data_IF_534710355175
#
_entry.id   IF_534710355175
#
_cell.length_a   1.000
_cell.length_b   1.000
_cell.length_c   1.000
_cell.angle_alpha   90.00
_cell.angle_beta   90.00
_cell.angle_gamma   90.00
#
_symmetry.space_group_name_H-M   'P 1'
#
loop_
_entity.id
_entity.type
_entity.pdbx_description
1 polymer ?
#
# COMPACT_ATOMS: atom_id res chain seq x y z
N UNK A 1 6.33 -13.29 -14.15
CA UNK A 1 5.61 -13.74 -13.10
C UNK A 1 6.36 -12.96 -11.81
N UNK A 2 5.48 -12.96 -10.94
CA UNK A 2 5.90 -11.21 -9.47
C UNK A 2 5.06 -12.32 -8.47
N UNK A 3 5.97 -11.82 -7.87
CA UNK A 3 5.07 -12.17 -6.46
C UNK A 3 5.93 -10.80 -5.05
N UNK A 4 4.37 -10.44 -4.47
CA UNK A 4 4.42 -9.27 -3.48
C UNK A 4 3.68 -9.66 -2.75
N UNK A 5 4.25 -8.22 -1.60
CA UNK A 5 3.09 -8.39 -0.13
C UNK A 5 2.80 -7.15 -0.15
N UNK A 6 1.94 -7.42 0.48
CA UNK A 6 1.19 -5.76 1.36
C UNK A 6 0.41 -6.27 2.61
N UNK A 7 0.56 -5.63 3.63
CA UNK A 7 0.45 -5.78 4.71
C UNK A 7 -0.15 -3.97 5.48
N UNK A 8 -1.27 -4.26 5.98
CA UNK A 8 -1.94 -2.72 6.51
C UNK A 8 -1.91 -3.41 8.00
N UNK A 9 -1.42 -2.15 8.62
CA UNK A 9 -2.03 -1.96 10.22
C UNK A 9 -2.95 -0.48 10.54
N UNK A 10 -3.98 -0.66 10.91
CA UNK A 10 -4.58 0.58 11.08
C UNK A 10 -4.69 1.13 12.63
N UNK A 11 -2.97 1.67 13.02
CA UNK A 11 -2.81 2.29 14.06
C UNK A 11 -2.49 3.21 14.19
N UNK A 12 -2.75 3.69 13.29
CA UNK A 12 -2.94 5.72 13.60
C UNK A 12 -1.25 6.13 13.88
N UNK A 13 -0.45 4.91 13.73
CA UNK A 13 0.73 4.95 13.14
C UNK A 13 1.69 4.95 12.05
N UNK A 14 1.86 6.62 11.44
CA UNK A 14 2.33 6.42 10.01
C UNK A 14 3.76 6.19 9.26
N UNK A 15 3.59 4.65 8.86
CA UNK A 15 4.79 4.22 8.62
C UNK A 15 4.92 3.46 7.61
N UNK A 16 5.94 3.33 6.49
CA UNK A 16 5.91 3.13 5.48
C UNK A 16 7.30 1.56 5.62
N UNK A 17 7.07 0.72 5.39
CA UNK A 17 8.30 -0.07 5.08
C UNK A 17 8.26 -0.44 3.71
N UNK A 18 9.33 -0.30 2.79
CA UNK A 18 8.99 -0.30 1.46
C UNK A 18 10.47 -1.05 1.23
N UNK A 19 10.45 -2.89 0.43
CA UNK A 19 11.37 -3.26 0.31
C UNK A 19 10.69 -3.70 -1.46
N UNK A 20 10.84 -2.85 -2.43
CA UNK A 20 10.77 -2.98 -3.96
C UNK A 20 11.41 -2.36 -4.81
N UNK A 21 12.62 -3.35 -5.05
CA UNK A 21 13.32 -3.07 -5.84
C UNK A 21 13.19 -2.89 -7.38
N UNK A 22 13.14 -1.66 -7.83
CA UNK A 22 12.89 -1.58 -9.58
C UNK A 22 14.13 -1.63 -10.55
N UNK A 23 13.72 -2.31 -11.63
CA UNK A 23 15.35 -1.92 -12.38
C UNK A 23 15.80 -1.26 -13.05
N UNK A 24 14.80 -0.37 -13.31
CA UNK A 24 14.60 1.01 -13.85
C UNK A 24 14.19 1.60 -13.70
N UNK A 25 14.72 3.48 -13.42
CA UNK A 25 14.92 4.64 -12.88
C UNK A 25 13.69 5.52 -13.27
N UNK A 26 12.63 4.84 -14.83
CA UNK A 26 11.78 5.23 -15.22
C UNK A 26 10.72 4.04 -15.91
N UNK A 27 9.40 4.64 -15.18
CA UNK A 27 8.79 4.06 -16.35
C UNK A 27 7.39 4.82 -16.98
N UNK A 28 8.15 4.93 -18.21
CA UNK A 28 7.67 6.00 -19.15
C UNK A 28 8.16 7.38 -18.82
N UNK A 29 7.90 8.15 -18.21
CA UNK A 29 8.22 9.28 -17.86
C UNK A 29 8.35 9.56 -16.45
N UNK A 30 7.55 8.63 -15.67
CA UNK A 30 8.00 8.74 -14.18
C UNK A 30 8.80 8.02 -13.56
N UNK A 31 9.83 8.74 -12.78
CA UNK A 31 10.66 8.62 -12.10
C UNK A 31 10.24 7.25 -11.01
N UNK A 32 10.83 6.47 -11.00
CA UNK A 32 10.47 5.24 -10.01
C UNK A 32 10.64 5.44 -8.56
N UNK A 33 11.03 6.50 -8.06
CA UNK A 33 11.19 6.94 -6.84
C UNK A 33 10.21 7.54 -6.43
N UNK A 34 9.12 7.86 -7.42
CA UNK A 34 8.01 8.70 -7.15
C UNK A 34 7.06 7.80 -6.73
N UNK A 35 7.22 6.66 -7.12
CA UNK A 35 6.16 5.92 -6.61
C UNK A 35 5.94 5.45 -4.85
N UNK A 36 7.52 4.76 -4.53
CA UNK A 36 7.44 5.17 -3.05
C UNK A 36 7.11 6.35 -1.99
N UNK A 37 7.19 7.53 -2.74
CA UNK A 37 6.80 8.70 -2.22
C UNK A 37 5.54 8.99 -1.97
N UNK A 38 4.76 7.96 -3.43
CA UNK A 38 3.41 8.45 -2.79
C UNK A 38 2.83 7.39 -2.15
N UNK A 39 3.39 5.98 -2.06
CA UNK A 39 2.74 5.24 -0.71
C UNK A 39 3.74 6.00 0.30
N UNK A 40 4.48 6.64 0.17
CA UNK A 40 4.89 7.18 1.95
C UNK A 40 4.26 7.98 2.02
N UNK A 41 3.16 9.02 1.20
CA UNK A 41 2.48 10.27 1.44
C UNK A 41 1.20 9.45 1.79
N UNK A 42 0.65 8.48 1.34
CA UNK A 42 -0.57 8.11 1.32
C UNK A 42 -0.53 7.20 2.96
N UNK A 43 0.70 6.61 3.23
CA UNK A 43 0.53 5.93 4.83
C UNK A 43 0.54 7.21 5.90
N UNK A 44 0.75 8.25 5.52
CA UNK A 44 1.06 9.56 6.30
C UNK A 44 -0.34 9.85 6.55
N UNK A 45 -0.88 10.47 5.29
CA UNK A 45 -2.47 10.88 5.11
C UNK A 45 -3.29 10.06 5.74
N UNK A 46 -3.32 8.49 5.44
CA UNK A 46 -4.42 7.66 6.69
C UNK A 46 -3.99 7.04 8.12
N UNK A 47 -2.96 7.49 8.06
CA UNK A 47 -2.43 7.58 9.36
C UNK A 47 -2.05 5.72 9.60
N UNK A 48 -1.43 4.89 9.11
CA UNK A 48 -1.29 3.67 9.15
C UNK A 48 0.25 3.16 8.68
N UNK A 49 0.36 1.87 9.39
CA UNK A 49 1.74 1.29 8.85
C UNK A 49 1.56 0.07 7.88
N UNK A 50 2.49 0.79 7.26
CA UNK A 50 1.83 0.27 5.36
C UNK A 50 3.60 -0.87 5.03
N UNK A 51 3.46 -1.99 4.90
CA UNK A 51 4.53 -3.05 4.46
C UNK A 51 4.31 -3.05 2.93
N UNK A 52 5.08 -3.42 2.03
CA UNK A 52 5.14 -3.29 0.89
C UNK A 52 6.68 -3.68 0.42
N UNK A 53 6.45 -5.03 0.01
CA UNK A 53 7.39 -6.11 -0.41
C UNK A 53 7.13 -6.68 -2.08
N UNK A 54 7.89 -6.53 -2.70
CA UNK A 54 8.42 -7.68 -4.05
C UNK A 54 9.53 -8.80 -3.53
N UNK A 55 8.95 -9.83 -3.53
CA UNK A 55 9.75 -11.07 -3.11
C UNK A 55 10.39 -11.41 -4.42
N UNK A 56 9.83 -11.30 -5.75
CA UNK A 56 10.35 -11.72 -6.98
C UNK A 56 9.42 -11.17 -7.94
N UNK A 57 9.75 -11.01 -9.44
CA UNK A 57 9.31 -10.30 -10.45
C UNK A 57 10.71 -9.22 -11.27
N UNK A 58 10.37 -9.49 -12.20
CA UNK A 58 11.43 -8.88 -13.19
C UNK A 58 10.96 -7.41 -13.87
N UNK A 59 9.47 -7.54 -14.30
CA UNK A 59 9.13 -6.10 -15.26
C UNK A 59 8.54 -5.51 -14.32
N UNK A 60 9.31 -3.87 -14.21
CA UNK A 60 8.74 -2.82 -13.31
C UNK A 60 8.11 -2.45 -12.96
N UNK A 61 7.01 -2.60 -14.46
CA UNK A 61 5.48 -2.17 -15.17
C UNK A 61 5.01 -3.12 -13.48
N UNK A 62 4.71 -4.38 -14.29
CA UNK A 62 4.02 -5.11 -13.10
C UNK A 62 3.93 -5.09 -11.89
N UNK A 63 5.30 -5.19 -11.35
CA UNK A 63 5.42 -4.99 -9.77
C UNK A 63 4.60 -3.62 -9.46
N UNK A 64 5.39 -2.57 -10.04
CA UNK A 64 4.30 -1.21 -9.10
C UNK A 64 2.82 -1.76 -9.75
N UNK A 65 2.26 -2.56 -10.61
CA UNK A 65 0.91 -2.82 -10.45
C UNK A 65 0.20 -2.94 -9.45
N UNK A 66 0.87 -4.23 -9.65
CA UNK A 66 1.00 -4.90 -8.35
C UNK A 66 0.88 -5.00 -6.82
N UNK A 67 2.01 -4.20 -6.46
CA UNK A 67 1.81 -2.84 -5.47
C UNK A 67 0.50 -2.20 -5.15
N UNK A 68 0.33 -1.53 -5.86
CA UNK A 68 -1.26 -1.14 -6.07
C UNK A 68 -2.67 -1.74 -5.96
N UNK A 69 -2.42 -2.73 -6.54
CA UNK A 69 -3.39 -3.73 -6.20
C UNK A 69 -3.57 -4.58 -4.99
N UNK A 70 -2.53 -4.82 -4.33
CA UNK A 70 -2.32 -5.51 -3.00
C UNK A 70 -2.69 -4.15 -1.84
N UNK A 71 -2.29 -2.77 -2.60
CA UNK A 71 -2.75 -2.19 -1.05
C UNK A 71 -3.92 -1.92 -1.34
N UNK A 72 -5.26 -1.85 -2.54
CA UNK A 72 -6.34 -1.56 -2.52
C UNK A 72 -7.30 -2.53 -1.82
N UNK A 73 -6.82 -4.27 -2.10
CA UNK A 73 -7.14 -5.40 -1.20
C UNK A 73 -7.11 -5.47 -0.12
N UNK A 74 -5.75 -5.28 0.51
CA UNK A 74 -5.87 -5.17 1.96
C UNK A 74 -6.60 -4.13 2.39
N UNK A 75 -6.30 -2.83 1.87
CA UNK A 75 -7.66 -1.62 2.46
C UNK A 75 -9.09 -1.76 2.43
N UNK A 76 -9.38 -2.82 1.59
CA UNK A 76 -10.80 -3.83 1.36
C UNK A 76 -10.88 -4.98 2.58
N UNK A 77 -10.02 -5.69 2.79
CA UNK A 77 -9.92 -6.46 3.85
C UNK A 77 -9.96 -5.73 5.26
N UNK A 78 -9.17 -5.17 4.94
CA UNK A 78 -9.25 -4.30 6.63
C UNK A 78 -10.62 -3.09 7.24
N UNK A 79 -11.26 -2.85 5.87
CA UNK A 79 -12.74 -1.81 6.56
C UNK A 79 -13.72 -3.13 6.53
N UNK A 80 -13.47 -4.35 5.77
CA UNK A 80 -14.96 -5.26 5.78
C UNK A 80 -14.74 -6.10 6.40
N UNK A 81 -13.56 -6.70 7.77
CA UNK A 81 -13.38 -6.94 8.65
C UNK A 81 -13.90 -6.56 9.76
N UNK A 82 -14.49 -5.48 10.07
CA UNK A 82 -14.65 -4.93 11.32
C UNK A 82 -16.18 -4.87 11.48
N UNK A 83 -16.80 -5.57 11.86
CA UNK A 83 -18.24 -5.58 11.27
C UNK A 83 -18.97 -4.24 11.96
N UNK A 84 -18.42 -3.39 12.78
CA UNK A 84 -18.54 -2.03 13.22
C UNK A 84 -18.78 -1.03 12.30
N UNK A 85 -17.54 -1.26 11.70
CA UNK A 85 -17.34 -0.37 10.21
C UNK A 85 -18.27 -0.08 9.21
N UNK A 86 -19.02 -1.58 9.26
CA UNK A 86 -19.88 -1.72 8.06
C UNK A 86 -21.38 -1.12 8.54
N UNK A 87 -21.29 -0.89 10.00
CA UNK A 87 -22.20 -0.31 10.55
C UNK A 87 -22.47 1.32 10.95
N UNK A 88 -21.33 1.99 10.08
CA UNK A 88 -21.50 3.31 9.88
C UNK A 88 -20.46 4.05 10.77
N UNK A 89 -20.00 3.49 11.02
CA UNK A 89 -19.47 4.21 12.30
C UNK A 89 -18.44 5.19 11.86
N UNK A 90 -18.36 5.55 11.46
CA UNK A 90 -17.60 6.02 11.22
C UNK A 90 -16.42 6.57 12.09
N UNK A 91 -16.92 6.01 12.13
CA UNK A 91 -16.33 6.65 12.28
C UNK A 91 -15.46 6.74 12.58
N UNK A 92 -15.81 7.34 13.20
CA UNK A 92 -15.75 7.17 13.56
C UNK A 92 -15.31 6.84 14.04
N UNK A 93 -15.03 6.77 14.12
CA UNK A 93 -14.12 6.42 14.84
C UNK A 93 -13.22 6.90 14.82
N UNK A 94 -13.22 6.88 14.22
CA UNK A 94 -12.59 7.22 13.56
C UNK A 94 -11.95 6.49 13.25
N UNK A 95 -12.09 6.25 13.25
CA UNK A 95 -11.13 6.10 13.00
C UNK A 95 -10.86 5.30 12.12
N UNK A 96 -11.25 5.44 11.45
CA UNK A 96 -10.77 4.64 10.84
C UNK A 96 -10.40 5.88 10.60
#
# INVERSE_FOLDING_TARGET
MYKRQVAIDVSNRPYLIWKVKLKVEKLGEMDTELFKEWFQAFSQSAGITLHVENIYGDNSHHIIESCYKGLARSLRDALEMDPRNKKGIPSTKGSL
#
